data_IF_075035435911
#
_entry.id   IF_075035435911
#
_cell.length_a   1.000
_cell.length_b   1.000
_cell.length_c   1.000
_cell.angle_alpha   90.00
_cell.angle_beta   90.00
_cell.angle_gamma   90.00
#
_symmetry.space_group_name_H-M   'P 1'
#
loop_
_entity.id
_entity.type
_entity.pdbx_description
1 polymer ?
#
# COMPACT_ATOMS: atom_id res chain seq x y z
N UNK A 1 2.27 26.49 -196.49
CA UNK A 1 2.19 27.60 -195.98
C UNK A 1 2.36 26.80 -194.02
N UNK A 2 3.32 27.66 -194.02
CA UNK A 2 3.74 27.83 -192.64
C UNK A 2 2.85 28.12 -191.47
N UNK A 3 2.75 27.14 -190.15
CA UNK A 3 2.33 28.30 -188.97
C UNK A 3 1.35 26.70 -188.23
N UNK A 4 0.68 25.87 -188.67
CA UNK A 4 0.63 24.92 -188.44
C UNK A 4 1.38 24.16 -187.11
N UNK A 5 2.42 23.59 -187.33
CA UNK A 5 2.91 22.74 -186.57
C UNK A 5 3.67 23.63 -185.24
N UNK A 6 3.64 25.27 -185.05
CA UNK A 6 3.92 25.56 -183.69
C UNK A 6 3.05 25.80 -182.66
N UNK A 7 2.06 25.66 -182.95
CA UNK A 7 0.61 25.87 -181.62
C UNK A 7 0.39 24.30 -181.34
N UNK A 8 0.74 23.19 -182.04
CA UNK A 8 0.18 22.08 -181.39
C UNK A 8 1.45 21.59 -180.12
N UNK A 9 3.05 21.91 -180.49
CA UNK A 9 3.85 21.73 -179.59
C UNK A 9 3.57 22.29 -178.21
N UNK A 10 3.39 23.48 -178.57
CA UNK A 10 3.26 24.10 -176.87
C UNK A 10 2.10 24.25 -175.78
N UNK A 11 0.59 23.68 -176.75
CA UNK A 11 -0.10 22.83 -176.04
C UNK A 11 -0.21 21.44 -175.53
N UNK A 12 0.78 20.97 -176.17
CA UNK A 12 1.03 19.79 -175.75
C UNK A 12 2.22 19.55 -174.13
N UNK A 13 2.78 20.47 -174.06
CA UNK A 13 3.54 20.88 -173.11
C UNK A 13 2.77 21.15 -171.38
N UNK A 14 1.86 22.27 -172.05
CA UNK A 14 0.95 22.75 -170.90
C UNK A 14 -0.13 21.29 -170.26
N UNK A 15 -0.88 20.35 -171.14
CA UNK A 15 -1.44 19.47 -170.59
C UNK A 15 -0.50 18.35 -169.80
N UNK A 16 0.70 18.17 -170.21
CA UNK A 16 1.74 17.50 -169.59
C UNK A 16 2.47 17.84 -168.36
N UNK A 17 1.91 19.24 -168.23
CA UNK A 17 2.26 19.62 -166.53
C UNK A 17 1.60 19.47 -165.65
N UNK A 18 0.01 19.81 -166.10
CA UNK A 18 -1.24 19.44 -165.12
C UNK A 18 -1.40 18.39 -164.81
N UNK A 19 -1.06 16.90 -165.20
CA UNK A 19 -1.28 15.54 -164.79
C UNK A 19 0.15 15.34 -163.97
N UNK A 20 1.29 15.84 -164.26
CA UNK A 20 2.43 15.38 -163.35
C UNK A 20 2.00 15.97 -161.91
N UNK A 21 1.14 17.76 -161.54
CA UNK A 21 1.02 17.98 -160.36
C UNK A 21 -0.13 17.14 -159.62
N UNK A 22 -0.85 17.11 -160.09
CA UNK A 22 -1.76 15.93 -159.60
C UNK A 22 -1.44 14.68 -159.04
N UNK A 23 -0.58 13.95 -159.90
CA UNK A 23 -0.26 12.67 -159.43
C UNK A 23 0.94 12.51 -158.44
N UNK A 24 1.74 14.01 -158.24
CA UNK A 24 2.47 14.47 -157.17
C UNK A 24 1.47 14.49 -155.44
N UNK A 25 0.09 14.88 -156.00
CA UNK A 25 -0.19 15.18 -155.00
C UNK A 25 -1.09 14.03 -154.22
N UNK A 26 -1.76 13.32 -154.81
CA UNK A 26 -2.22 11.94 -154.32
C UNK A 26 -0.99 10.99 -153.68
N UNK A 27 -0.08 11.11 -154.64
CA UNK A 27 1.11 10.15 -153.72
C UNK A 27 1.54 10.93 -152.29
N UNK A 28 1.26 12.15 -152.43
CA UNK A 28 1.85 13.20 -150.84
C UNK A 28 0.60 12.74 -150.04
N UNK A 29 -0.30 12.76 -150.78
CA UNK A 29 -1.31 12.42 -150.02
C UNK A 29 -1.65 10.98 -149.27
N UNK A 30 -1.25 9.89 -149.95
CA UNK A 30 -0.81 8.62 -149.75
C UNK A 30 -0.02 8.22 -148.88
N UNK A 31 1.23 9.23 -148.80
CA UNK A 31 2.41 9.05 -148.00
C UNK A 31 2.26 9.62 -146.49
N UNK A 32 1.45 11.01 -146.77
CA UNK A 32 0.86 11.31 -145.54
C UNK A 32 -0.39 10.15 -144.41
N UNK A 33 -1.07 9.58 -145.14
CA UNK A 33 -1.95 8.93 -144.82
C UNK A 33 -1.21 7.64 -144.32
N UNK A 34 -0.27 6.69 -145.44
CA UNK A 34 0.39 6.06 -144.42
C UNK A 34 1.21 5.96 -142.89
N UNK A 35 1.66 7.49 -143.26
CA UNK A 35 1.83 7.73 -142.10
C UNK A 35 1.77 7.91 -140.71
N UNK A 36 0.13 8.51 -141.23
CA UNK A 36 -0.81 8.48 -140.01
C UNK A 36 -1.19 7.32 -139.31
N UNK A 37 -1.57 6.32 -140.38
CA UNK A 37 -1.80 4.67 -139.81
C UNK A 37 -0.67 4.76 -138.90
N UNK A 38 0.18 4.38 -139.74
CA UNK A 38 1.59 4.13 -138.59
C UNK A 38 1.84 4.73 -137.53
N UNK A 39 1.44 6.14 -137.41
CA UNK A 39 1.51 6.78 -136.28
C UNK A 39 -0.03 6.09 -135.08
N UNK A 40 -1.18 5.84 -135.80
CA UNK A 40 -2.18 5.36 -134.77
C UNK A 40 -1.62 4.00 -134.36
N UNK A 41 -1.28 3.59 -134.83
CA UNK A 41 -0.39 1.49 -134.99
C UNK A 41 0.55 1.93 -133.96
N UNK A 42 1.79 2.87 -134.04
CA UNK A 42 2.70 3.09 -133.05
C UNK A 42 1.72 3.18 -131.66
N UNK A 43 0.95 4.12 -131.61
CA UNK A 43 0.51 4.98 -130.34
C UNK A 43 -0.63 3.31 -129.93
N UNK A 44 -0.74 2.83 -130.51
CA UNK A 44 -1.97 1.52 -130.14
C UNK A 44 -1.10 0.63 -129.83
N UNK A 45 -0.52 0.27 -130.56
CA UNK A 45 0.66 -0.32 -129.80
C UNK A 45 1.72 0.02 -128.34
N UNK A 46 2.08 0.97 -128.23
CA UNK A 46 2.76 1.86 -126.52
C UNK A 46 1.49 1.94 -125.83
N UNK A 47 0.09 2.24 -126.43
CA UNK A 47 -1.21 1.95 -125.52
C UNK A 47 -1.04 0.55 -124.86
N UNK A 48 -1.44 -0.53 -125.74
CA UNK A 48 -1.34 -1.93 -125.28
C UNK A 48 -0.03 -2.18 -124.49
N UNK A 49 0.80 -1.86 -124.47
CA UNK A 49 2.32 -1.98 -123.88
C UNK A 49 2.18 -1.54 -122.22
N UNK A 50 2.12 -0.09 -122.49
CA UNK A 50 1.47 0.13 -121.25
C UNK A 50 0.23 -0.44 -120.33
N UNK A 51 -0.37 -0.63 -121.30
CA UNK A 51 -1.54 -1.49 -120.06
C UNK A 51 -1.37 -2.46 -120.09
N UNK A 52 -0.63 -3.46 -121.11
CA UNK A 52 0.12 -5.02 -120.04
C UNK A 52 1.07 -4.64 -119.37
N UNK A 53 1.81 -3.76 -119.14
CA UNK A 53 2.98 -3.41 -117.80
C UNK A 53 1.90 -3.10 -116.78
N UNK A 54 0.90 -2.07 -116.89
CA UNK A 54 0.09 -2.14 -115.94
C UNK A 54 -0.05 -3.32 -115.68
N UNK A 55 -1.44 -4.40 -116.28
CA UNK A 55 -1.67 -5.82 -116.15
C UNK A 55 -0.92 -6.36 -115.34
N UNK A 56 0.19 -6.68 -115.63
CA UNK A 56 1.52 -7.31 -115.04
C UNK A 56 1.90 -6.72 -113.75
N UNK A 57 2.09 -5.45 -113.66
CA UNK A 57 2.14 -5.10 -111.96
C UNK A 57 0.83 -5.26 -111.05
N UNK A 58 0.00 -5.20 -111.84
CA UNK A 58 -1.45 -5.51 -110.67
C UNK A 58 -1.34 -6.96 -110.50
N UNK A 59 -0.81 -7.96 -111.61
CA UNK A 59 -1.12 -9.14 -111.30
C UNK A 59 0.08 -10.04 -110.42
N UNK A 60 1.18 -9.26 -110.70
CA UNK A 60 2.42 -9.89 -110.06
C UNK A 60 2.97 -9.53 -108.86
N UNK A 61 2.26 -8.12 -108.62
CA UNK A 61 2.72 -7.69 -107.98
C UNK A 61 1.53 -7.08 -106.52
N UNK A 62 0.77 -5.90 -106.92
CA UNK A 62 -0.11 -5.78 -106.00
C UNK A 62 -1.09 -6.73 -105.85
N UNK A 63 -1.30 -7.67 -106.81
CA UNK A 63 -2.51 -8.63 -106.79
C UNK A 63 -2.27 -9.61 -105.32
N UNK A 64 -0.87 -10.55 -105.19
CA UNK A 64 -0.28 -10.78 -104.08
C UNK A 64 0.02 -10.54 -102.95
N UNK A 65 0.35 -9.00 -103.05
CA UNK A 65 0.38 -8.53 -101.78
C UNK A 65 -1.03 -7.89 -100.94
N UNK A 66 -1.77 -7.65 -101.85
CA UNK A 66 -3.45 -7.75 -101.18
C UNK A 66 -3.65 -8.41 -100.31
N UNK A 67 -3.80 -9.96 -101.33
CA UNK A 67 -3.84 -11.20 -101.04
C UNK A 67 -3.03 -11.21 -99.71
N UNK A 68 -1.54 -11.06 -99.34
CA UNK A 68 -0.91 -11.73 -98.12
C UNK A 68 -1.42 -10.40 -97.23
N UNK A 69 -1.60 -9.36 -97.30
CA UNK A 69 -2.17 -7.97 -96.12
C UNK A 69 -3.85 -8.86 -95.41
N UNK A 70 -4.42 -9.49 -97.25
CA UNK A 70 -5.45 -10.15 -96.21
C UNK A 70 -5.45 -11.15 -95.50
N UNK A 71 -4.88 -12.51 -95.75
CA UNK A 71 -4.60 -13.12 -95.02
C UNK A 71 -4.15 -12.94 -93.55
N UNK A 72 -2.93 -11.89 -93.49
CA UNK A 72 -2.76 -11.42 -92.21
C UNK A 72 -3.64 -10.61 -90.90
N UNK A 73 -4.65 -10.13 -91.97
CA UNK A 73 -5.91 -9.41 -91.35
C UNK A 73 -6.79 -10.68 -91.24
N UNK A 74 -7.06 -11.62 -91.89
CA UNK A 74 -7.45 -12.63 -91.47
C UNK A 74 -7.19 -13.33 -89.90
N UNK A 75 -6.08 -14.27 -89.98
CA UNK A 75 -5.11 -14.64 -88.64
C UNK A 75 -5.34 -13.48 -87.78
N UNK A 76 -4.32 -12.19 -87.87
CA UNK A 76 -4.80 -11.19 -86.76
C UNK A 76 -6.31 -11.42 -85.66
N UNK A 77 -7.33 -11.41 -86.56
CA UNK A 77 -8.82 -11.23 -86.05
C UNK A 77 -9.09 -12.79 -85.69
N UNK A 78 -8.92 -13.51 -86.08
CA UNK A 78 -8.77 -15.07 -85.77
C UNK A 78 -8.31 -15.34 -84.09
N UNK A 79 -6.91 -14.37 -84.14
CA UNK A 79 -6.17 -14.46 -83.03
C UNK A 79 -6.97 -13.82 -82.13
N UNK A 80 -7.99 -12.49 -82.44
CA UNK A 80 -7.90 -11.74 -81.27
C UNK A 80 -9.60 -11.75 -81.05
N UNK A 81 -10.30 -13.31 -81.43
CA UNK A 81 -11.60 -13.37 -80.98
C UNK A 81 -10.91 -14.62 -80.33
N UNK A 82 -10.03 -15.63 -80.06
CA UNK A 82 -9.08 -16.97 -79.78
C UNK A 82 -8.94 -15.86 -78.31
N UNK A 83 -8.39 -14.73 -78.38
CA UNK A 83 -8.07 -14.32 -77.38
C UNK A 83 -9.37 -13.38 -76.16
N UNK A 84 -10.55 -13.21 -77.17
CA UNK A 84 -11.53 -12.55 -76.64
C UNK A 84 -12.27 -14.29 -75.59
N UNK A 85 -12.36 -15.13 -76.36
CA UNK A 85 -12.44 -16.50 -75.55
C UNK A 85 -12.13 -16.71 -74.44
N UNK A 86 -10.60 -16.72 -74.38
CA UNK A 86 -9.64 -16.54 -73.17
C UNK A 86 -10.31 -15.79 -71.97
N UNK A 87 -10.38 -14.57 -72.66
CA UNK A 87 -10.48 -13.44 -71.74
C UNK A 87 -12.01 -13.99 -70.94
N UNK A 88 -12.76 -14.29 -71.65
CA UNK A 88 -14.21 -14.43 -71.29
C UNK A 88 -14.23 -16.27 -70.48
N UNK A 89 -13.07 -16.67 -70.65
CA UNK A 89 -12.94 -17.81 -69.26
C UNK A 89 -12.35 -17.54 -68.28
N UNK A 90 -11.71 -16.68 -68.97
CA UNK A 90 -10.54 -16.16 -67.19
C UNK A 90 -11.44 -15.53 -66.43
N UNK A 91 -12.86 -14.46 -67.19
CA UNK A 91 -13.78 -13.97 -66.18
C UNK A 91 -14.81 -14.61 -65.62
N UNK A 92 -14.91 -15.36 -66.28
CA UNK A 92 -16.25 -16.09 -65.89
C UNK A 92 -15.04 -17.19 -64.51
N UNK A 93 -13.62 -17.68 -64.87
CA UNK A 93 -13.85 -18.30 -63.73
C UNK A 93 -13.07 -17.56 -62.27
N UNK A 94 -12.84 -16.32 -62.47
CA UNK A 94 -12.71 -15.24 -61.08
C UNK A 94 -14.12 -15.18 -60.57
N UNK A 95 -15.08 -14.70 -61.75
CA UNK A 95 -16.73 -14.80 -60.92
C UNK A 95 -16.89 -15.92 -59.91
N UNK A 96 -16.61 -17.00 -60.55
CA UNK A 96 -17.01 -18.15 -59.71
C UNK A 96 -16.18 -18.37 -58.17
N UNK A 97 -14.72 -17.63 -58.39
CA UNK A 97 -14.14 -17.56 -57.61
C UNK A 97 -14.40 -16.63 -56.22
N UNK A 98 -14.82 -15.46 -57.09
CA UNK A 98 -15.82 -14.70 -56.16
C UNK A 98 -17.04 -15.14 -55.30
N UNK A 99 -17.73 -15.85 -56.49
CA UNK A 99 -18.95 -16.54 -55.32
C UNK A 99 -18.44 -17.19 -54.25
N UNK A 100 -17.64 -18.01 -54.35
CA UNK A 100 -17.12 -19.07 -53.52
C UNK A 100 -16.50 -18.44 -52.08
N UNK A 101 -16.05 -17.46 -52.25
CA UNK A 101 -15.17 -16.56 -51.36
C UNK A 101 -16.85 -15.45 -51.21
N UNK A 102 -17.14 -14.98 -51.46
CA UNK A 102 -18.52 -14.84 -50.66
C UNK A 102 -19.36 -15.57 -49.91
N UNK A 103 -19.37 -16.41 -50.37
CA UNK A 103 -20.08 -17.71 -49.43
C UNK A 103 -19.76 -18.25 -48.24
N UNK A 104 -17.54 -18.00 -48.36
CA UNK A 104 -17.36 -18.03 -47.23
C UNK A 104 -17.23 -17.32 -46.02
N UNK A 105 -17.30 -15.97 -46.76
CA UNK A 105 -17.87 -14.80 -46.19
C UNK A 105 -18.86 -15.09 -45.21
N UNK A 106 -20.14 -15.27 -46.03
CA UNK A 106 -21.40 -15.35 -44.95
C UNK A 106 -21.71 -16.69 -44.17
N UNK A 107 -20.37 -17.55 -44.79
CA UNK A 107 -20.63 -18.68 -43.47
C UNK A 107 -19.56 -18.46 -41.90
N UNK A 108 -18.67 -17.25 -42.56
CA UNK A 108 -18.06 -16.74 -41.17
C UNK A 108 -18.50 -16.11 -40.39
N UNK A 109 -19.20 -15.30 -41.11
CA UNK A 109 -20.25 -13.86 -40.29
C UNK A 109 -21.07 -14.84 -39.82
N UNK A 110 -21.63 -15.59 -40.02
CA UNK A 110 -22.54 -16.94 -39.14
C UNK A 110 -22.14 -17.61 -38.08
N UNK A 111 -21.01 -17.74 -38.23
CA UNK A 111 -20.59 -18.74 -37.31
C UNK A 111 -19.91 -17.77 -36.24
N UNK A 112 -19.40 -16.55 -36.62
CA UNK A 112 -18.92 -15.59 -35.41
C UNK A 112 -20.54 -14.83 -34.38
N UNK A 113 -21.65 -14.63 -35.39
CA UNK A 113 -22.95 -14.32 -35.14
C UNK A 113 -23.20 -15.28 -33.93
N UNK A 114 -22.74 -16.85 -34.27
CA UNK A 114 -23.48 -17.62 -33.32
C UNK A 114 -22.40 -17.64 -32.48
N UNK A 115 -21.21 -17.52 -32.54
CA UNK A 115 -20.26 -17.58 -31.20
C UNK A 115 -20.52 -16.39 -30.37
N UNK A 116 -20.55 -15.03 -30.78
CA UNK A 116 -21.05 -13.86 -30.48
C UNK A 116 -22.23 -13.76 -29.25
N UNK A 117 -23.30 -14.78 -29.44
CA UNK A 117 -24.83 -14.59 -29.00
C UNK A 117 -24.02 -16.04 -27.92
N UNK A 118 -23.83 -17.23 -28.03
CA UNK A 118 -23.22 -17.76 -27.02
C UNK A 118 -22.43 -17.59 -25.75
N UNK A 119 -21.28 -16.78 -26.72
CA UNK A 119 -20.47 -16.32 -25.48
C UNK A 119 -21.38 -15.10 -24.33
N UNK A 120 -22.25 -14.52 -25.12
CA UNK A 120 -22.91 -13.24 -24.07
C UNK A 120 -24.14 -14.37 -23.50
N UNK A 121 -24.81 -14.90 -23.80
CA UNK A 121 -25.41 -16.03 -23.04
C UNK A 121 -24.86 -16.59 -21.49
N UNK A 122 -23.70 -17.06 -22.28
CA UNK A 122 -23.02 -17.37 -21.41
C UNK A 122 -21.90 -16.92 -19.68
N UNK A 123 -21.58 -15.30 -20.68
CA UNK A 123 -21.71 -14.43 -19.73
C UNK A 123 -22.94 -14.09 -18.50
N UNK A 124 -23.80 -13.51 -18.97
CA UNK A 124 -24.89 -13.36 -18.92
C UNK A 124 -25.56 -14.63 -17.38
N UNK A 125 -25.67 -15.42 -17.89
CA UNK A 125 -25.34 -16.68 -17.01
C UNK A 125 -24.58 -16.93 -16.15
N UNK A 126 -23.30 -16.59 -16.22
CA UNK A 126 -22.29 -16.09 -15.15
C UNK A 126 -22.43 -14.89 -14.02
N UNK A 127 -23.31 -13.76 -14.48
CA UNK A 127 -23.10 -12.70 -13.47
C UNK A 127 -24.23 -12.81 -12.96
N UNK A 128 -25.18 -13.81 -14.04
CA UNK A 128 -26.41 -14.09 -12.79
C UNK A 128 -26.40 -14.93 -11.82
N UNK A 129 -25.33 -15.84 -12.00
CA UNK A 129 -24.60 -16.98 -10.99
C UNK A 129 -23.97 -15.80 -9.82
N UNK A 130 -23.17 -15.34 -10.47
CA UNK A 130 -21.96 -14.36 -8.94
C UNK A 130 -22.94 -13.62 -8.45
N UNK A 131 -24.03 -12.53 -9.18
CA UNK A 131 -25.36 -11.83 -8.55
C UNK A 131 -25.60 -12.55 -7.30
N UNK A 132 -26.08 -13.84 -7.53
CA UNK A 132 -26.75 -15.25 -6.51
C UNK A 132 -25.73 -15.22 -5.06
N UNK A 133 -24.46 -15.66 -5.53
CA UNK A 133 -23.68 -16.03 -4.69
C UNK A 133 -23.03 -14.90 -3.63
N UNK A 134 -23.53 -13.36 -4.54
CA UNK A 134 -22.80 -12.43 -3.61
C UNK A 134 -24.37 -11.65 -2.79
N UNK A 135 -25.42 -11.99 -3.19
CA UNK A 135 -26.35 -12.27 -2.72
C UNK A 135 -26.56 -13.04 -1.28
N UNK A 136 -26.24 -14.45 -1.47
CA UNK A 136 -25.99 -15.08 -0.72
C UNK A 136 -24.78 -15.11 0.73
N UNK A 137 -24.35 -15.08 0.35
CA UNK A 137 -22.40 -14.19 1.22
C UNK A 137 -22.79 -12.69 1.67
N UNK A 138 -23.78 -11.82 1.01
CA UNK A 138 -24.11 -10.52 1.87
C UNK A 138 -25.18 -11.27 3.12
N UNK A 139 -26.20 -12.02 3.12
CA UNK A 139 -27.20 -12.84 4.11
C UNK A 139 -26.15 -13.43 5.11
N UNK A 140 -25.55 -13.85 4.99
CA UNK A 140 -24.34 -14.88 5.62
C UNK A 140 -23.79 -13.67 6.50
N UNK A 141 -23.32 -12.66 5.86
CA UNK A 141 -22.59 -12.09 6.87
C UNK A 141 -23.19 -11.48 8.22
N UNK A 142 -24.28 -10.84 7.13
CA UNK A 142 -25.68 -10.40 8.19
C UNK A 142 -26.31 -11.13 9.68
N UNK A 143 -26.26 -12.08 9.07
CA UNK A 143 -26.83 -13.26 10.19
C UNK A 143 -25.40 -13.25 10.89
N UNK A 144 -24.26 -13.57 10.55
CA UNK A 144 -22.80 -13.87 11.27
C UNK A 144 -23.50 -12.09 12.18
N UNK A 145 -23.28 -11.14 11.63
CA UNK A 145 -22.58 -9.67 12.11
C UNK A 145 -24.08 -9.83 13.80
N UNK A 146 -25.85 -10.48 13.05
CA UNK A 146 -26.29 -10.54 14.29
C UNK A 146 -26.21 -11.50 15.37
N UNK A 147 -25.24 -12.76 15.20
CA UNK A 147 -25.19 -13.64 15.47
C UNK A 147 -24.22 -13.14 16.86
N UNK A 148 -22.87 -12.20 16.21
CA UNK A 148 -22.07 -12.09 17.29
C UNK A 148 -22.30 -10.67 17.99
N UNK A 149 -23.07 -9.80 17.62
CA UNK A 149 -24.04 -8.16 18.38
C UNK A 149 -24.69 -9.40 19.94
N UNK A 150 -25.33 -10.66 19.53
CA UNK A 150 -26.34 -11.49 20.17
C UNK A 150 -25.16 -11.72 21.34
N UNK A 151 -24.04 -12.37 20.81
CA UNK A 151 -22.97 -13.06 21.96
C UNK A 151 -22.13 -11.99 22.62
N UNK A 152 -22.13 -10.80 22.30
CA UNK A 152 -21.32 -9.80 22.81
C UNK A 152 -22.67 -9.14 24.06
N UNK A 153 -23.75 -8.54 23.51
CA UNK A 153 -24.84 -8.73 24.39
C UNK A 153 -24.42 -9.58 25.36
N UNK A 154 -25.09 -11.26 25.30
CA UNK A 154 -24.89 -11.79 26.35
C UNK A 154 -23.57 -11.75 27.40
N UNK A 155 -22.34 -11.49 26.80
CA UNK A 155 -21.36 -11.31 27.75
C UNK A 155 -21.24 -10.14 28.18
N UNK A 156 -21.30 -9.35 27.65
CA UNK A 156 -21.52 -7.88 28.16
C UNK A 156 -22.88 -7.99 29.33
N UNK A 157 -24.01 -8.59 29.89
CA UNK A 157 -24.88 -8.67 30.08
C UNK A 157 -24.52 -9.55 31.55
N UNK A 158 -23.46 -10.36 31.37
CA UNK A 158 -23.03 -11.57 31.96
C UNK A 158 -22.00 -10.95 33.06
N UNK A 159 -21.01 -10.26 32.18
CA UNK A 159 -20.06 -9.52 33.15
C UNK A 159 -20.58 -8.52 34.12
N UNK A 160 -21.17 -7.71 33.72
CA UNK A 160 -22.09 -6.87 34.34
C UNK A 160 -22.80 -7.41 35.59
N UNK A 161 -23.68 -8.19 35.71
CA UNK A 161 -23.88 -9.62 36.64
C UNK A 161 -23.09 -9.54 37.51
N UNK A 162 -22.16 -10.39 37.31
CA UNK A 162 -20.71 -10.36 38.19
C UNK A 162 -20.62 -9.57 38.91
N UNK A 163 -20.46 -8.59 38.22
CA UNK A 163 -19.82 -7.86 38.71
C UNK A 163 -20.78 -6.67 39.78
N UNK A 164 -22.03 -6.78 39.80
CA UNK A 164 -22.86 -6.07 40.24
C UNK A 164 -23.18 -7.53 41.88
N UNK A 165 -22.70 -8.26 41.18
CA UNK A 165 -22.65 -9.45 42.90
C UNK A 165 -21.52 -9.38 43.19
N UNK A 166 -20.48 -8.96 43.26
CA UNK A 166 -19.45 -9.00 43.83
C UNK A 166 -19.68 -7.17 44.64
N UNK A 167 -19.96 -6.49 43.71
CA UNK A 167 -19.94 -5.40 44.25
C UNK A 167 -21.23 -5.61 45.87
N UNK A 168 -22.40 -6.19 45.60
CA UNK A 168 -22.94 -6.33 47.04
C UNK A 168 -22.48 -6.89 47.84
N UNK A 169 -21.84 -8.06 46.99
CA UNK A 169 -21.24 -8.92 48.13
C UNK A 169 -19.77 -7.88 49.27
N UNK A 170 -19.25 -7.23 48.39
CA UNK A 170 -18.58 -6.23 48.72
C UNK A 170 -19.13 -5.49 50.35
N UNK A 171 -20.20 -4.48 49.77
CA UNK A 171 -20.82 -3.92 50.37
C UNK A 171 -21.23 -4.57 51.88
N UNK A 172 -21.71 -5.80 51.62
CA UNK A 172 -22.35 -6.83 52.71
C UNK A 172 -21.23 -7.03 53.37
N UNK A 173 -20.55 -7.09 52.98
CA UNK A 173 -18.62 -7.12 53.83
C UNK A 173 -18.34 -6.23 54.71
N UNK A 174 -18.39 -4.88 53.72
CA UNK A 174 -18.22 -3.77 54.65
C UNK A 174 -19.03 -3.34 55.85
N UNK A 175 -20.29 -3.26 54.98
CA UNK A 175 -21.52 -3.27 56.64
C UNK A 175 -21.37 -4.01 57.65
N UNK A 176 -20.65 -5.22 57.36
CA UNK A 176 -20.98 -6.52 58.36
C UNK A 176 -19.75 -6.05 58.97
N UNK A 177 -18.52 -5.74 58.83
CA UNK A 177 -17.24 -4.99 59.44
C UNK A 177 -17.72 -3.66 60.10
N UNK A 178 -18.59 -2.21 59.46
CA UNK A 178 -18.53 -1.46 60.29
C UNK A 178 -19.51 -1.83 61.89
N UNK A 179 -20.54 -2.63 61.37
CA UNK A 179 -21.09 -3.33 62.40
C UNK A 179 -20.33 -4.09 63.64
N UNK A 180 -18.99 -4.93 63.52
CA UNK A 180 -17.99 -5.36 64.40
C UNK A 180 -17.38 -4.16 64.92
N UNK A 181 -16.97 -3.00 64.00
CA UNK A 181 -16.36 -2.09 64.41
C UNK A 181 -17.30 -1.03 66.00
N UNK A 182 -18.49 -0.98 64.93
CA UNK A 182 -19.31 -0.35 66.15
C UNK A 182 -19.62 -1.10 67.64
N UNK A 183 -19.40 -2.20 67.25
CA UNK A 183 -19.27 -3.79 68.56
C UNK A 183 -18.35 -3.38 69.60
N UNK A 184 -17.19 -3.48 68.93
CA UNK A 184 -16.31 -3.03 69.28
C UNK A 184 -15.88 -2.06 70.33
N UNK A 185 -16.07 -0.53 69.36
CA UNK A 185 -16.32 0.29 70.12
C UNK A 185 -17.17 0.44 71.78
N UNK A 186 -18.24 -0.13 71.87
CA UNK A 186 -19.22 -0.48 72.45
C UNK A 186 -18.71 -1.06 73.69
N UNK A 187 -18.21 -1.99 73.52
CA UNK A 187 -17.24 -2.92 74.26
C UNK A 187 -16.14 -2.06 74.80
N UNK A 188 -15.25 -1.61 74.37
CA UNK A 188 -13.80 -0.55 74.79
C UNK A 188 -14.72 0.56 75.63
N UNK A 189 -16.00 1.33 75.43
CA UNK A 189 -17.02 1.80 76.21
C UNK A 189 -17.06 1.16 77.60
N UNK A 190 -17.46 0.28 77.60
CA UNK A 190 -18.15 -0.10 78.96
C UNK A 190 -16.67 -0.60 79.51
N UNK A 191 -15.72 -1.10 79.06
CA UNK A 191 -14.22 -1.21 79.86
C UNK A 191 -13.46 0.27 79.72
N UNK A 192 -13.85 1.39 79.69
CA UNK A 192 -13.80 2.64 79.85
C UNK A 192 -14.61 2.69 80.95
N UNK A 193 -15.50 2.02 81.43
CA UNK A 193 -16.78 2.90 82.35
C UNK A 193 -16.55 1.42 83.57
N UNK A 194 -15.62 0.42 83.50
CA UNK A 194 -15.54 -0.15 84.27
C UNK A 194 -13.85 0.20 84.82
N UNK A 195 -13.01 0.79 84.17
CA UNK A 195 -12.10 1.04 84.46
C UNK A 195 -12.27 2.80 85.60
N UNK A 196 -13.04 2.97 84.93
CA UNK A 196 -13.51 4.40 85.83
C UNK A 196 -14.06 4.01 87.26
N UNK A 197 -14.76 3.12 87.29
CA UNK A 197 -15.10 2.81 88.54
C UNK A 197 -14.16 2.26 89.06
N UNK A 198 -13.38 1.47 88.68
CA UNK A 198 -12.14 0.73 89.38
C UNK A 198 -11.30 2.38 89.94
N UNK A 199 -11.20 3.11 89.12
CA UNK A 199 -10.33 4.82 89.59
C UNK A 199 -11.43 5.19 91.00
N UNK A 200 -12.79 5.02 90.63
CA UNK A 200 -13.36 5.85 91.93
C UNK A 200 -12.96 4.57 93.14
N UNK A 201 -12.86 3.41 93.16
CA UNK A 201 -12.56 2.41 93.97
C UNK A 201 -11.71 2.75 95.01
N UNK A 202 -10.71 2.97 94.22
CA UNK A 202 -9.48 2.74 94.41
C UNK A 202 -9.11 4.33 95.12
N UNK A 203 -10.00 5.44 94.66
CA UNK A 203 -9.52 6.60 94.87
C UNK A 203 -10.65 6.35 96.50
N UNK A 204 -11.45 6.46 96.67
CA UNK A 204 -12.30 5.72 97.79
C UNK A 204 -11.20 4.82 99.27
N UNK A 205 -10.66 3.80 98.56
CA UNK A 205 -9.54 3.09 99.14
C UNK A 205 -8.63 3.99 100.11
N UNK A 206 -7.58 4.68 98.62
CA UNK A 206 -6.74 5.74 99.36
C UNK A 206 -7.42 7.01 100.22
N UNK A 207 -8.38 7.14 99.83
CA UNK A 207 -9.30 7.57 101.08
C UNK A 207 -9.39 7.43 102.19
N UNK A 208 -9.87 6.26 102.46
CA UNK A 208 -9.83 5.23 103.47
C UNK A 208 -8.54 4.63 103.89
N UNK A 209 -7.45 4.80 103.64
CA UNK A 209 -6.12 3.90 103.60
C UNK A 209 -5.49 5.94 104.69
N UNK A 210 -5.89 6.87 103.80
CA UNK A 210 -5.14 8.35 104.59
C UNK A 210 -6.22 8.17 106.08
N UNK A 211 -7.58 7.98 106.32
CA UNK A 211 -8.12 8.11 107.39
C UNK A 211 -7.67 7.21 108.47
N UNK A 212 -7.29 5.93 108.15
CA UNK A 212 -6.61 5.07 109.11
C UNK A 212 -5.34 5.46 109.87
N UNK A 213 -4.37 6.06 108.53
CA UNK A 213 -3.11 6.31 109.05
C UNK A 213 -3.06 7.54 110.03
N UNK A 214 -4.07 8.53 109.57
CA UNK A 214 -4.25 9.36 110.85
C UNK A 214 -5.58 9.52 111.94
N UNK A 215 -5.85 8.23 112.17
CA UNK A 215 -6.36 7.74 113.26
C UNK A 215 -4.94 6.98 113.87
N UNK A 216 -4.08 6.03 113.07
CA UNK A 216 -2.75 5.62 114.06
C UNK A 216 -2.12 6.88 114.48
N UNK A 217 -2.17 7.65 113.93
CA UNK A 217 -0.60 9.12 114.26
C UNK A 217 -1.50 9.51 115.58
N UNK A 218 -3.09 9.92 115.76
CA UNK A 218 -3.64 10.42 116.75
C UNK A 218 -3.60 8.95 117.61
N UNK A 219 -3.56 8.16 117.80
CA UNK A 219 -3.76 6.94 118.97
C UNK A 219 -2.21 6.80 119.31
N UNK A 220 -1.46 7.09 118.26
CA UNK A 220 0.22 7.07 118.76
C UNK A 220 0.99 8.39 119.87
N UNK A 221 0.09 9.40 118.94
CA UNK A 221 0.14 11.02 120.03
C UNK A 221 -0.65 10.86 121.16
N UNK A 222 -1.84 10.03 121.16
CA UNK A 222 -2.47 9.84 122.44
C UNK A 222 -1.43 9.11 123.81
N UNK A 223 -0.79 7.58 123.05
CA UNK A 223 -0.03 6.70 123.36
C UNK A 223 0.85 7.70 124.13
N UNK A 224 2.02 8.76 123.00
CA UNK A 224 3.12 9.16 123.48
C UNK A 224 2.44 9.93 124.41
N UNK A 225 1.50 10.63 125.13
CA UNK A 225 0.88 11.43 125.91
C UNK A 225 1.06 10.69 127.09
N UNK A 226 0.35 9.81 127.24
CA UNK A 226 0.25 8.88 128.33
C UNK A 226 1.56 8.23 129.08
N UNK A 227 2.29 7.95 128.50
CA UNK A 227 3.86 7.59 128.17
C UNK A 227 4.39 9.06 128.88
N UNK A 228 4.36 10.22 128.15
CA UNK A 228 4.93 11.30 128.98
C UNK A 228 4.40 11.71 130.39
N UNK A 229 3.10 11.31 130.58
CA UNK A 229 2.25 11.46 132.01
C UNK A 229 3.31 10.11 133.06
N UNK A 230 3.84 9.42 132.24
CA UNK A 230 3.41 8.28 133.41
C UNK A 230 5.11 8.39 133.92
N UNK A 231 5.87 9.25 132.57
CA UNK A 231 7.67 9.37 132.74
C UNK A 231 7.58 10.80 134.30
N UNK A 232 6.68 11.60 133.91
CA UNK A 232 6.33 12.37 134.62
C UNK A 232 6.03 12.13 136.41
N UNK A 233 5.06 11.06 136.30
CA UNK A 233 4.38 10.49 137.86
C UNK A 233 5.87 10.16 138.10
N UNK A 234 6.43 9.00 137.26
CA UNK A 234 7.81 8.21 137.90
C UNK A 234 9.13 8.70 138.44
N UNK A 235 9.31 10.23 137.87
CA UNK A 235 9.96 11.36 137.98
C UNK A 235 9.58 11.84 139.35
N UNK A 236 9.03 12.21 139.52
CA UNK A 236 8.09 12.48 140.99
C UNK A 236 8.34 11.67 142.32
N UNK A 237 7.43 10.26 141.87
CA UNK A 237 8.28 9.30 142.35
C UNK A 237 9.59 9.19 142.99
N UNK A 238 10.46 9.44 141.88
CA UNK A 238 12.19 9.30 142.19
C UNK A 238 12.51 10.46 142.96
N UNK A 239 11.68 11.64 142.87
CA UNK A 239 11.96 12.79 143.56
C UNK A 239 11.90 12.98 145.22
N UNK A 240 10.90 12.39 145.04
CA UNK A 240 9.92 11.50 146.48
C UNK A 240 11.11 10.40 146.96
N UNK A 241 11.55 9.54 146.56
CA UNK A 241 12.94 8.28 146.54
C UNK A 241 14.21 9.17 147.12
N UNK A 242 14.24 10.42 146.24
CA UNK A 242 15.39 11.33 146.09
C UNK A 242 15.79 11.82 147.64
N UNK A 243 14.74 12.27 148.37
CA UNK A 243 13.98 13.20 149.17
C UNK A 243 13.93 12.34 150.60
N UNK A 244 13.61 10.97 149.95
CA UNK A 244 14.26 10.27 151.49
C UNK A 244 15.36 9.48 151.70
N UNK A 245 16.25 9.55 150.64
CA UNK A 245 17.40 9.30 150.63
C UNK A 245 18.20 10.71 151.13
N UNK A 246 18.59 11.30 150.46
CA UNK A 246 18.45 12.81 151.24
C UNK A 246 18.49 13.04 152.79
N UNK A 247 17.16 12.47 153.04
CA UNK A 247 17.11 12.45 154.87
C UNK A 247 18.07 12.07 155.27
N UNK A 248 18.31 10.58 154.66
CA UNK A 248 19.19 9.52 155.59
C UNK A 248 20.41 9.78 155.08
N UNK A 249 20.99 10.48 154.40
CA UNK A 249 22.24 10.78 153.84
C UNK A 249 22.84 12.14 155.05
N UNK A 250 21.96 12.89 155.09
CA UNK A 250 21.75 13.99 155.96
C UNK A 250 22.07 13.30 157.63
N UNK A 251 21.05 12.06 157.31
CA UNK A 251 21.27 11.35 159.06
C UNK A 251 22.49 10.67 159.18
N UNK A 252 23.68 10.49 158.02
CA UNK A 252 24.51 9.88 157.87
C UNK A 252 25.77 11.09 157.89
N UNK A 253 25.37 11.90 157.41
CA UNK A 253 27.04 13.08 157.15
C UNK A 253 26.73 13.99 158.61
N UNK A 254 25.57 13.74 159.62
CA UNK A 254 25.42 14.16 160.90
C UNK A 254 26.52 13.28 161.50
N UNK A 255 26.77 12.30 161.50
CA UNK A 255 27.50 11.36 161.87
C UNK A 255 28.66 11.07 161.64
N UNK A 256 29.04 11.65 160.08
CA UNK A 256 30.44 11.67 159.66
C UNK A 256 30.85 13.20 160.00
N UNK A 257 30.53 13.61 160.40
CA UNK A 257 31.11 15.34 160.53
C UNK A 257 31.37 15.33 161.75
N UNK A 258 31.21 14.13 162.57
CA UNK A 258 32.59 14.27 164.19
C UNK A 258 33.72 13.60 164.16
N UNK A 259 33.93 13.11 163.01
CA UNK A 259 35.24 12.30 162.75
C UNK A 259 35.94 13.29 161.82
N UNK A 260 36.37 14.31 161.85
CA UNK A 260 37.48 15.44 161.60
C UNK A 260 37.67 16.02 159.75
N UNK A 261 37.75 17.32 159.33
CA UNK A 261 38.09 17.92 158.55
C UNK A 261 40.01 17.77 158.36
N UNK A 262 40.68 18.24 157.59
CA UNK A 262 40.43 18.84 156.40
C UNK A 262 40.85 18.22 154.77
N UNK A 263 41.02 19.19 153.78
CA UNK A 263 41.85 19.05 152.24
C UNK A 263 42.22 18.14 151.60
N UNK A 264 41.88 18.51 150.17
CA UNK A 264 42.22 19.55 149.90
C UNK A 264 42.71 19.01 148.34
N UNK A 265 42.58 19.32 146.83
CA UNK A 265 43.13 19.92 145.72
C UNK A 265 43.13 19.19 144.66
N UNK A 266 42.92 19.41 143.42
CA UNK A 266 43.21 19.72 141.94
C UNK A 266 43.37 18.19 141.30
N UNK A 267 43.39 18.12 139.95
CA UNK A 267 43.29 18.65 138.39
C UNK A 267 43.39 18.03 136.94
N UNK A 268 42.91 18.26 135.94
CA UNK A 268 42.91 18.18 134.83
C UNK A 268 41.93 17.74 133.49
N UNK A 269 41.06 18.81 133.16
CA UNK A 269 41.24 18.28 131.34
C UNK A 269 41.93 17.76 130.30
N UNK A 270 41.64 17.88 129.17
CA UNK A 270 40.48 17.61 128.42
C UNK A 270 40.67 17.45 126.74
N UNK A 271 39.23 17.70 126.18
CA UNK A 271 39.73 17.43 124.77
C UNK A 271 38.96 16.62 123.75
N UNK A 272 37.63 16.92 123.26
CA UNK A 272 37.36 18.03 122.07
C UNK A 272 37.34 17.58 120.72
N UNK A 273 36.19 17.43 119.74
CA UNK A 273 35.72 18.02 118.46
C UNK A 273 34.89 17.14 117.85
N UNK A 274 33.45 17.32 117.65
CA UNK A 274 32.69 17.66 116.48
C UNK A 274 32.95 17.33 114.97
N UNK A 275 31.98 17.32 114.82
CA UNK A 275 30.92 18.03 114.11
C UNK A 275 29.86 17.60 112.81
N UNK A 276 28.83 17.37 113.29
CA UNK A 276 27.79 18.14 111.90
C UNK A 276 27.58 17.74 110.29
N UNK A 277 26.40 17.74 109.67
CA UNK A 277 25.50 18.14 110.05
C UNK A 277 24.27 17.59 109.07
N UNK A 278 23.15 17.52 109.39
CA UNK A 278 21.67 17.70 108.70
C UNK A 278 21.76 18.75 107.29
N UNK A 279 20.36 19.01 106.68
CA UNK A 279 19.10 17.80 106.23
C UNK A 279 18.40 18.03 104.84
N UNK A 280 17.51 17.18 104.84
CA UNK A 280 15.84 17.53 104.18
C UNK A 280 16.30 18.36 103.02
N UNK A 281 15.14 18.02 101.91
CA UNK A 281 13.44 17.68 101.97
C UNK A 281 12.57 18.52 100.87
N UNK A 282 11.90 17.43 100.78
CA UNK A 282 10.63 18.11 99.79
C UNK A 282 10.44 18.18 98.54
N UNK A 283 9.64 17.33 97.53
CA UNK A 283 8.15 17.44 97.10
C UNK A 283 8.01 18.73 95.94
N UNK A 284 7.26 17.55 94.81
CA UNK A 284 6.10 18.20 94.49
C UNK A 284 5.67 18.63 92.96
N UNK A 285 4.41 18.12 92.34
CA UNK A 285 3.15 18.04 91.84
C UNK A 285 3.35 18.09 90.00
N UNK A 286 2.46 18.29 89.26
CA UNK A 286 2.06 18.41 88.24
C UNK A 286 0.97 19.50 87.64
N UNK A 287 0.00 19.60 86.74
CA UNK A 287 0.09 19.40 85.39
C UNK A 287 -0.15 20.48 84.38
N UNK A 288 -0.46 20.38 83.40
CA UNK A 288 -1.57 20.56 82.14
C UNK A 288 -1.88 21.81 81.38
N UNK A 289 -2.56 21.02 79.91
CA UNK A 289 -3.08 21.28 78.71
C UNK A 289 -2.72 22.54 78.34
N UNK A 290 -2.75 22.50 76.82
CA UNK A 290 -4.04 23.07 75.79
C UNK A 290 -3.39 24.08 74.49
N UNK A 291 -3.91 23.13 73.54
CA UNK A 291 -4.23 24.11 72.11
C UNK A 291 -3.45 25.31 71.14
N UNK A 292 -3.96 24.45 70.00
CA UNK A 292 -3.75 24.92 68.45
C UNK A 292 -3.90 26.24 68.18
N UNK A 293 -3.67 26.96 66.89
CA UNK A 293 -3.57 26.56 65.79
C UNK A 293 -2.89 27.99 64.72
N UNK A 294 -2.44 27.16 63.47
CA UNK A 294 -2.53 27.83 61.71
C UNK A 294 -1.72 28.62 61.20
N UNK A 295 -1.60 28.25 60.07
CA UNK A 295 -0.93 29.41 58.59
C UNK A 295 -0.39 28.98 58.01
N UNK A 296 0.39 28.71 56.55
CA UNK A 296 0.21 28.39 55.44
C UNK A 296 1.28 29.73 54.87
N UNK A 297 1.97 29.63 53.68
CA UNK A 297 1.61 29.57 52.44
C UNK A 297 2.27 29.19 51.42
N UNK A 298 2.13 28.11 50.07
CA UNK A 298 2.37 28.59 48.91
C UNK A 298 2.94 27.88 48.31
N UNK A 299 2.62 28.03 46.75
CA UNK A 299 3.10 27.62 45.59
C UNK A 299 3.70 25.91 45.09
N UNK A 300 3.20 25.60 43.51
CA UNK A 300 2.54 25.93 42.64
C UNK A 300 1.76 24.68 41.62
N UNK A 301 0.65 24.79 40.76
CA UNK A 301 0.40 23.62 40.09
C UNK A 301 0.61 23.46 38.63
N UNK A 302 0.84 22.66 38.16
CA UNK A 302 1.16 22.17 36.56
C UNK A 302 0.13 21.70 35.95
N UNK A 303 -0.73 22.16 35.32
CA UNK A 303 -2.02 21.31 34.15
C UNK A 303 -0.97 21.46 32.44
N UNK A 304 -1.44 20.64 31.71
CA UNK A 304 -0.38 20.30 30.82
C UNK A 304 -1.36 20.90 29.38
N UNK A 305 0.05 21.62 28.49
CA UNK A 305 -0.35 22.26 27.13
C UNK A 305 -0.40 21.13 25.78
N UNK A 306 -1.44 22.02 25.05
CA UNK A 306 -1.99 21.05 23.64
C UNK A 306 -0.65 21.13 22.66
N UNK A 307 -0.72 19.96 22.32
CA UNK A 307 -0.14 20.37 20.93
C UNK A 307 -1.54 20.06 19.57
N UNK A 308 -1.57 20.79 18.80
CA UNK A 308 -2.07 20.55 17.75
C UNK A 308 -1.71 20.39 16.14
N UNK A 309 -1.60 19.47 15.81
CA UNK A 309 -1.10 19.18 14.31
C UNK A 309 -2.05 19.19 13.33
N UNK A 310 -1.77 20.06 12.26
CA UNK A 310 -2.68 20.57 11.47
C UNK A 310 -2.61 19.54 9.99
N UNK A 311 -3.52 19.47 9.29
CA UNK A 311 -4.19 18.76 8.06
C UNK A 311 -2.80 18.30 7.01
N UNK A 312 -2.92 17.60 6.34
CA UNK A 312 -1.74 17.85 4.92
C UNK A 312 -2.58 18.77 4.09
N UNK A 313 -2.27 19.68 3.31
CA UNK A 313 -2.45 20.76 1.95
C UNK A 313 -2.46 19.87 0.76
N UNK A 314 -3.28 19.78 0.33
CA UNK A 314 -3.50 19.69 -1.43
C UNK A 314 -2.75 21.03 -1.97
N UNK A 315 -1.61 21.31 -3.03
CA UNK A 315 -1.93 21.62 -4.11
C UNK A 315 -0.12 22.11 -4.67
N UNK A 316 -0.24 22.12 -5.87
CA UNK A 316 -1.10 22.36 -7.15
C UNK A 316 -0.24 21.74 -8.47
N UNK A 317 -0.94 21.20 -9.33
CA UNK A 317 -0.26 20.77 -10.73
C UNK A 317 0.83 21.51 -11.06
N UNK A 318 1.80 21.11 -11.63
CA UNK A 318 3.11 21.84 -12.55
C UNK A 318 2.88 20.95 -14.14
N UNK A 319 3.12 21.79 -15.07
CA UNK A 319 3.34 21.57 -16.66
C UNK A 319 5.07 21.42 -16.34
N UNK A 320 5.30 21.19 -18.10
CA UNK A 320 6.82 20.24 -17.92
C UNK A 320 8.34 20.73 -17.43
N UNK A 321 9.05 20.22 -16.94
CA UNK A 321 10.47 20.28 -16.80
C UNK A 321 11.02 19.32 -17.52
N UNK A 322 11.28 19.38 -18.91
CA UNK A 322 11.35 17.20 -19.68
C UNK A 322 13.04 17.81 -19.81
N UNK A 323 13.73 18.83 -19.90
CA UNK A 323 15.18 18.80 -20.52
C UNK A 323 16.17 17.98 -19.40
N UNK A 324 15.73 18.52 -18.35
CA UNK A 324 17.29 18.32 -17.30
C UNK A 324 17.10 16.79 -16.15
N UNK A 325 15.78 16.75 -16.54
CA UNK A 325 15.14 16.10 -15.57
C UNK A 325 15.65 14.06 -16.37
N UNK A 326 15.60 14.17 -17.70
CA UNK A 326 15.64 13.32 -18.58
C UNK A 326 16.92 12.32 -18.64
N UNK A 327 17.76 13.54 -18.48
CA UNK A 327 19.26 13.46 -18.57
C UNK A 327 19.89 12.20 -17.20
N UNK A 328 19.03 13.47 -16.01
CA UNK A 328 19.51 12.52 -14.84
C UNK A 328 18.73 11.13 -14.43
N UNK A 329 17.63 11.18 -15.19
CA UNK A 329 16.94 9.94 -14.55
C UNK A 329 18.13 8.44 -15.72
N UNK A 330 18.23 8.75 -16.68
CA UNK A 330 19.03 8.02 -17.62
C UNK A 330 19.78 7.49 -17.28
N UNK A 331 20.66 8.85 -16.37
CA UNK A 331 21.86 8.27 -16.28
C UNK A 331 21.95 7.19 -14.76
N UNK A 332 21.01 7.86 -14.13
CA UNK A 332 21.13 7.29 -13.00
C UNK A 332 20.54 5.28 -12.98
N UNK A 333 18.53 5.60 -14.11
CA UNK A 333 18.64 3.82 -14.37
C UNK A 333 20.30 3.20 -14.96
N UNK A 334 20.58 3.97 -15.67
CA UNK A 334 21.92 3.29 -16.14
C UNK A 334 22.91 2.76 -15.30
N UNK A 335 22.88 3.67 -14.13
CA UNK A 335 24.18 3.56 -13.09
C UNK A 335 23.45 2.06 -12.32
N UNK A 336 22.38 1.85 -12.17
CA UNK A 336 21.61 1.01 -11.01
C UNK A 336 21.58 -0.34 -12.16
N UNK A 337 20.94 -0.27 -13.45
CA UNK A 337 21.29 -1.70 -14.53
C UNK A 337 22.67 -2.15 -14.31
N UNK A 338 23.87 -1.09 -14.43
CA UNK A 338 25.34 -1.81 -14.27
C UNK A 338 25.12 -3.06 -13.13
N UNK A 339 25.03 -2.39 -12.14
CA UNK A 339 24.80 -3.26 -10.71
C UNK A 339 24.45 -4.90 -11.23
N UNK A 340 22.58 -4.60 -11.57
CA UNK A 340 22.47 -5.60 -12.38
C UNK A 340 23.23 -6.43 -12.55
N UNK A 341 23.72 -6.39 -13.70
CA UNK A 341 24.34 -6.73 -15.06
C UNK A 341 25.99 -7.42 -14.21
N UNK A 342 26.31 -6.83 -13.15
CA UNK A 342 27.52 -7.03 -12.54
C UNK A 342 27.46 -8.29 -11.28
N UNK A 343 25.97 -8.51 -11.26
CA UNK A 343 25.34 -9.80 -10.46
C UNK A 343 24.86 -9.48 -8.87
N UNK A 344 25.15 -7.70 -8.96
CA UNK A 344 24.60 -7.36 -6.87
C UNK A 344 22.96 -7.45 -7.63
N UNK A 345 22.36 -8.55 -7.31
CA UNK A 345 20.89 -8.19 -7.17
C UNK A 345 20.45 -7.30 -6.08
N UNK A 346 21.03 -7.25 -4.99
CA UNK A 346 20.54 -6.99 -3.78
C UNK A 346 20.86 -5.25 -4.02
N UNK A 347 22.25 -4.79 -4.78
CA UNK A 347 22.39 -3.27 -4.80
C UNK A 347 21.54 -3.25 -5.84
N UNK A 348 21.26 -3.64 -7.57
CA UNK A 348 20.16 -3.24 -8.10
C UNK A 348 18.92 -3.32 -7.32
N UNK A 349 18.32 -4.32 -6.65
CA UNK A 349 16.96 -3.97 -6.56
C UNK A 349 16.93 -2.79 -5.75
N UNK A 350 17.75 -2.08 -4.46
CA UNK A 350 17.56 -0.94 -3.30
C UNK A 350 17.78 0.35 -5.11
N UNK A 351 19.00 0.29 -5.60
CA UNK A 351 18.75 1.25 -6.66
C UNK A 351 17.80 1.42 -7.92
N UNK A 352 17.17 0.45 -8.02
CA UNK A 352 15.45 0.49 -8.71
C UNK A 352 14.78 0.99 -7.61
N UNK A 353 14.15 0.34 -6.60
CA UNK A 353 13.50 1.21 -5.34
C UNK A 353 13.62 2.71 -5.48
N UNK A 354 14.89 3.23 -5.54
CA UNK A 354 15.46 4.33 -5.18
C UNK A 354 14.93 5.03 -6.44
N UNK A 355 15.16 4.78 -7.52
CA UNK A 355 15.23 5.42 -8.61
C UNK A 355 13.31 5.37 -9.08
N UNK A 356 12.61 4.42 -8.76
CA UNK A 356 11.00 4.92 -8.68
C UNK A 356 10.64 5.97 -7.85
N UNK A 357 11.88 6.22 -6.65
CA UNK A 357 10.49 7.24 -5.33
C UNK A 357 11.34 8.56 -6.26
N UNK A 358 12.78 8.07 -6.64
CA UNK A 358 13.39 9.86 -7.20
C UNK A 358 12.84 10.25 -8.58
N UNK A 359 12.68 8.97 -9.25
CA UNK A 359 12.06 9.58 -10.73
C UNK A 359 10.16 8.76 -10.77
N UNK A 360 9.40 9.02 -10.07
CA UNK A 360 8.34 8.23 -10.25
C UNK A 360 7.45 8.19 -11.75
N UNK A 361 7.78 9.42 -12.28
CA UNK A 361 7.26 9.77 -13.30
C UNK A 361 7.69 9.64 -14.68
N UNK A 362 9.25 9.30 -14.80
CA UNK A 362 10.12 8.85 -15.67
C UNK A 362 9.59 8.00 -17.42
N UNK A 363 10.04 7.97 -18.21
CA UNK A 363 9.93 7.08 -18.92
C UNK A 363 10.35 5.97 -18.67
N UNK A 364 11.81 5.76 -17.93
CA UNK A 364 12.22 4.79 -17.49
C UNK A 364 11.54 3.99 -16.44
N UNK A 365 10.68 4.52 -15.42
CA UNK A 365 10.14 3.95 -14.54
C UNK A 365 9.94 2.65 -14.47
N UNK A 366 8.64 1.97 -16.18
CA UNK A 366 8.02 0.65 -16.02
C UNK A 366 9.22 0.17 -16.43
N UNK A 367 10.33 -0.05 -16.70
CA UNK A 367 11.66 -0.37 -17.11
C UNK A 367 12.49 -0.77 -15.67
N UNK A 368 12.30 0.42 -15.12
CA UNK A 368 13.17 -0.17 -13.54
C UNK A 368 12.42 -1.30 -12.55
N UNK A 369 11.09 -0.80 -12.75
CA UNK A 369 10.31 -1.66 -12.35
C UNK A 369 10.23 -3.19 -12.62
N UNK A 370 10.43 -3.07 -14.00
CA UNK A 370 10.29 -4.56 -14.35
C UNK A 370 12.07 -5.01 -13.61
N UNK A 371 12.79 -4.50 -13.76
CA UNK A 371 14.49 -4.95 -13.77
C UNK A 371 14.24 -4.92 -12.18
N UNK A 372 13.47 -4.17 -11.45
CA UNK A 372 13.13 -4.60 -9.61
C UNK A 372 13.03 -6.31 -9.72
N UNK A 373 11.90 -6.06 -10.42
CA UNK A 373 11.57 -7.83 -10.79
C UNK A 373 12.17 -8.92 -10.58
N UNK A 374 13.36 -8.80 -11.89
CA UNK A 374 14.16 -9.46 -12.12
C UNK A 374 15.42 -9.95 -11.14
N UNK A 375 15.40 -8.40 -10.58
CA UNK A 375 16.71 -8.94 -9.31
C UNK A 375 16.18 -9.61 -8.14
N UNK A 376 14.54 -9.61 -7.80
CA UNK A 376 14.12 -10.55 -6.89
C UNK A 376 14.29 -12.29 -7.52
N UNK A 377 13.27 -11.92 -9.00
CA UNK A 377 13.35 -12.89 -9.37
C UNK A 377 15.10 -14.23 -9.23
N UNK A 378 15.75 -13.37 -9.42
CA UNK A 378 17.46 -13.68 -9.59
C UNK A 378 18.19 -14.03 -8.53
N UNK A 379 17.58 -13.63 -7.45
CA UNK A 379 17.64 -13.95 -5.83
C UNK A 379 16.68 -15.23 -5.64
N UNK A 380 15.53 -15.52 -5.88
CA UNK A 380 14.73 -16.85 -6.00
C UNK A 380 13.53 -16.29 -4.94
N UNK A 381 13.38 -14.77 -5.25
CA UNK A 381 12.33 -14.07 -3.88
C UNK A 381 11.49 -14.21 -5.18
N UNK A 382 10.27 -14.85 -5.69
CA UNK A 382 9.64 -15.47 -6.75
C UNK A 382 8.18 -14.40 -6.35
N UNK A 383 8.05 -14.67 -4.93
CA UNK A 383 6.95 -13.84 -4.74
C UNK A 383 6.61 -12.29 -4.70
N UNK A 384 7.76 -11.80 -4.11
CA UNK A 384 7.94 -10.49 -4.58
C UNK A 384 8.23 -10.09 -6.02
N UNK A 385 9.04 -11.12 -6.83
CA UNK A 385 9.11 -10.92 -8.16
C UNK A 385 8.22 -10.36 -8.71
N UNK A 386 6.75 -11.38 -8.37
CA UNK A 386 5.62 -11.49 -9.34
C UNK A 386 5.24 -9.83 -8.63
N UNK A 387 5.02 -9.36 -7.37
CA UNK A 387 4.25 -8.37 -6.86
C UNK A 387 5.22 -6.94 -8.06
N UNK A 388 6.36 -7.51 -8.09
CA UNK A 388 6.77 -6.17 -8.83
C UNK A 388 6.77 -6.38 -9.95
N UNK A 389 6.36 -7.42 -11.08
CA UNK A 389 5.79 -7.45 -12.33
C UNK A 389 4.38 -6.84 -12.38
N UNK A 390 3.30 -7.24 -11.45
CA UNK A 390 1.93 -7.01 -11.18
C UNK A 390 2.06 -5.73 -11.25
N UNK A 391 2.89 -4.56 -10.26
CA UNK A 391 2.67 -3.33 -10.42
C UNK A 391 3.75 -3.00 -12.09
N UNK A 392 3.84 -3.22 -12.81
CA UNK A 392 4.51 -3.18 -13.91
C UNK A 392 2.80 -2.60 -14.80
N UNK A 393 1.72 -3.62 -14.69
CA UNK A 393 1.00 -3.80 -15.06
C UNK A 393 -0.12 -2.74 -14.79
N UNK A 394 -0.12 -2.82 -13.30
CA UNK A 394 -1.01 -1.89 -12.88
C UNK A 394 -0.89 -0.42 -12.98
N UNK A 395 0.57 -0.09 -12.38
CA UNK A 395 1.23 1.54 -12.23
C UNK A 395 1.32 1.84 -13.76
N UNK A 396 1.50 1.23 -15.10
CA UNK A 396 2.39 1.63 -16.38
C UNK A 396 1.44 0.62 -17.19
N UNK A 397 -0.20 0.45 -17.51
CA UNK A 397 -0.61 -0.24 -18.42
C UNK A 397 -0.12 -0.21 -19.94
N UNK A 398 0.04 1.27 -20.21
CA UNK A 398 0.29 1.45 -21.89
C UNK A 398 1.92 1.20 -21.44
N UNK A 399 2.63 0.87 -21.28
CA UNK A 399 4.14 0.67 -20.96
C UNK A 399 4.41 -0.20 -22.21
N UNK A 400 5.22 -0.14 -23.42
CA UNK A 400 5.92 -1.88 -23.62
C UNK A 400 6.25 -2.67 -22.91
N UNK A 401 7.09 -2.59 -21.74
CA UNK A 401 7.40 -3.39 -20.78
C UNK A 401 6.04 -4.04 -20.10
N UNK A 402 5.19 -4.18 -20.05
CA UNK A 402 4.09 -4.83 -19.55
C UNK A 402 3.83 -6.33 -20.22
N UNK A 403 3.99 -6.44 -21.52
CA UNK A 403 3.95 -8.05 -22.19
C UNK A 403 5.21 -8.63 -21.55
N UNK A 404 6.37 -8.15 -21.21
CA UNK A 404 7.41 -8.17 -20.83
C UNK A 404 7.29 -8.89 -19.65
N UNK A 405 6.53 -8.06 -18.84
CA UNK A 405 6.37 -8.10 -16.91
C UNK A 405 5.06 -9.25 -16.62
N UNK A 406 4.59 -9.30 -17.49
CA UNK A 406 3.55 -10.57 -17.47
C UNK A 406 3.81 -12.18 -17.77
N UNK A 407 4.73 -12.04 -18.89
CA UNK A 407 5.51 -13.28 -19.22
C UNK A 407 6.22 -13.48 -18.09
N UNK A 408 7.62 -12.75 -17.44
CA UNK A 408 7.65 -12.93 -16.15
C UNK A 408 7.19 -13.62 -14.81
N UNK A 409 5.95 -12.57 -14.66
CA UNK A 409 4.87 -13.29 -14.08
C UNK A 409 4.88 -14.73 -13.67
N UNK A 410 4.57 -15.46 -15.12
CA UNK A 410 4.29 -16.47 -15.39
C UNK A 410 5.61 -17.55 -15.53
N UNK A 411 6.67 -16.84 -15.27
CA UNK A 411 8.01 -17.70 -15.03
C UNK A 411 8.40 -17.83 -13.62
N UNK A 412 8.24 -16.63 -12.78
CA UNK A 412 7.85 -16.93 -11.39
C UNK A 412 7.04 -17.60 -10.65
N UNK A 413 5.52 -17.83 -11.49
CA UNK A 413 4.79 -18.47 -10.83
C UNK A 413 5.43 -20.22 -11.35
N UNK A 414 5.89 -20.72 -12.39
CA UNK A 414 6.30 -22.15 -12.88
C UNK A 414 7.47 -22.13 -11.82
N UNK A 415 8.58 -21.38 -11.00
CA UNK A 415 9.32 -21.09 -9.97
C UNK A 415 9.16 -21.81 -8.70
N UNK A 416 7.69 -21.18 -8.48
CA UNK A 416 6.70 -21.74 -7.67
C UNK A 416 6.09 -23.14 -7.67
N UNK A 417 6.12 -23.43 -8.95
CA UNK A 417 5.32 -24.76 -9.37
C UNK A 417 3.75 -24.43 -9.05
N UNK A 418 3.58 -23.50 -9.44
CA UNK A 418 2.28 -23.05 -9.59
C UNK A 418 1.30 -22.98 -10.81
N UNK A 419 1.49 -23.87 -11.45
CA UNK A 419 0.92 -24.37 -13.03
C UNK A 419 0.19 -23.92 -13.66
N UNK A 420 -1.17 -23.62 -12.45
CA UNK A 420 -2.31 -23.18 -13.30
C UNK A 420 -2.45 -21.35 -13.29
N UNK A 421 -1.40 -20.41 -12.27
CA UNK A 421 -1.56 -19.63 -12.28
C UNK A 421 -0.71 -19.11 -13.10
N UNK A 422 0.56 -19.47 -13.64
CA UNK A 422 1.54 -20.01 -14.71
C UNK A 422 0.98 -19.82 -16.22
N UNK A 423 0.21 -20.73 -16.03
CA UNK A 423 -0.68 -21.11 -17.43
C UNK A 423 -1.73 -19.59 -17.68
N UNK A 424 -2.20 -19.35 -16.69
CA UNK A 424 -2.93 -17.77 -16.88
C UNK A 424 -2.31 -16.52 -17.00
N UNK A 425 -0.78 -16.55 -16.38
CA UNK A 425 -0.40 -15.31 -17.07
C UNK A 425 0.28 -15.60 -18.67
N UNK A 426 0.90 -16.61 -18.79
CA UNK A 426 1.09 -16.94 -20.37
C UNK A 426 -0.16 -16.27 -21.22
N UNK A 427 -1.30 -17.46 -20.81
CA UNK A 427 -2.77 -16.77 -21.51
C UNK A 427 -2.94 -15.62 -21.56
N UNK A 428 -2.46 -14.71 -20.56
CA UNK A 428 -2.88 -13.60 -20.92
C UNK A 428 -1.94 -12.80 -21.69
N UNK A 429 -0.84 -12.89 -21.81
CA UNK A 429 0.03 -12.50 -23.01
C UNK A 429 -0.40 -12.86 -24.39
N UNK A 430 -0.39 -13.78 -24.44
CA UNK A 430 -1.25 -14.37 -25.78
C UNK A 430 -2.73 -13.83 -26.15
N UNK A 431 -3.22 -13.16 -25.49
CA UNK A 431 -4.52 -12.83 -25.58
C UNK A 431 -4.79 -11.33 -25.55
N UNK A 432 -3.95 -10.77 -25.02
CA UNK A 432 -3.90 -8.50 -24.84
C UNK A 432 -2.69 -8.76 -25.63
N UNK A 433 -1.79 -9.25 -25.82
CA UNK A 433 -0.83 -8.95 -26.89
C UNK A 433 -0.58 -9.96 -27.95
N UNK A 434 -1.04 -10.25 -28.74
CA UNK A 434 -0.87 -10.98 -29.94
C UNK A 434 0.57 -10.79 -30.63
N UNK A 435 0.38 -9.58 -30.93
CA UNK A 435 1.53 -9.10 -31.53
C UNK A 435 3.37 -8.84 -30.76
N UNK A 436 2.79 -8.86 -29.89
CA UNK A 436 4.79 -9.02 -29.16
C UNK A 436 5.50 -10.13 -29.16
N UNK A 437 6.86 -9.87 -29.41
CA UNK A 437 7.75 -11.11 -29.45
C UNK A 437 7.27 -12.06 -27.98
N UNK A 438 7.16 -11.58 -26.78
CA UNK A 438 6.48 -12.22 -26.05
C UNK A 438 5.12 -13.32 -26.00
N UNK A 439 4.28 -13.16 -26.95
CA UNK A 439 3.33 -14.33 -27.30
C UNK A 439 3.98 -14.99 -27.56
N UNK A 440 4.83 -15.42 -28.24
CA UNK A 440 5.52 -16.86 -28.87
C UNK A 440 6.02 -17.32 -27.75
N UNK A 441 6.91 -16.59 -27.10
CA UNK A 441 7.39 -17.58 -25.85
C UNK A 441 6.59 -17.83 -25.08
N UNK A 442 5.56 -16.84 -24.40
CA UNK A 442 4.24 -17.61 -23.95
C UNK A 442 3.02 -18.91 -24.37
N UNK A 443 3.18 -18.58 -25.81
CA UNK A 443 2.75 -19.77 -26.66
C UNK A 443 3.20 -21.14 -26.40
N UNK A 444 4.83 -20.69 -26.39
CA UNK A 444 5.20 -21.98 -26.71
C UNK A 444 5.32 -22.66 -24.89
N UNK A 445 5.43 -21.82 -24.16
CA UNK A 445 5.35 -22.32 -22.85
C UNK A 445 3.75 -23.18 -22.67
N UNK A 446 3.36 -22.13 -22.88
CA UNK A 446 1.25 -23.26 -22.81
C UNK A 446 1.50 -24.40 -23.49
N UNK A 447 2.24 -24.59 -23.93
CA UNK A 447 2.02 -25.90 -25.16
C UNK A 447 3.41 -27.05 -24.06
N UNK A 448 3.80 -26.76 -23.61
CA UNK A 448 4.83 -27.46 -22.96
C UNK A 448 4.18 -27.91 -21.47
N UNK A 449 3.75 -26.59 -21.08
CA UNK A 449 2.58 -27.03 -20.31
C UNK A 449 1.46 -27.89 -19.85
N UNK A 450 1.26 -28.41 -21.42
CA UNK A 450 -0.11 -29.12 -20.96
C UNK A 450 0.45 -30.63 -21.88
N UNK A 451 1.29 -30.47 -22.27
CA UNK A 451 2.02 -31.68 -22.46
C UNK A 451 2.76 -32.71 -21.16
N UNK A 452 2.77 -31.70 -20.43
CA UNK A 452 3.68 -32.45 -18.74
C UNK A 452 2.23 -32.74 -17.84
N UNK A 453 1.23 -33.31 -18.47
CA UNK A 453 -0.04 -33.23 -17.89
C UNK A 453 -0.39 -34.32 -18.39
#
# INVERSE_FOLDING_TARGET
MKYTETVVVVAAFAFLSGCVAQQSDLKQTEKVLQQRIKQQDDQLSQTRARQSQEISTLRDQELPQLRGELEKALYLTQDLQAKQEDLKHRLAQSEQQTKKLEHLAAKMDADNTTRHTWVQKSLDTQDTKVAAKLDELSRAMEQAMLGLKKDIADVVQRTNDTLAKRVDARLEEQQKELTDHQQRLDQISQKFVQFNQALTGFREALTGLDDRVGHGERTASAHAAEVNKSIASVAKTLESVGHKVTARLDDQDHRIESLTKPAGRANQKPGVRSQATKPAQRSAVEPDAGVEPAEQPSMAAVAPSSVTIAAPQESPAAAPVQGHEEAADRARYEQVLALFRDGDLEGARRGFAAFLSEYPNSDLAPNARYWQGESYYGKKDFGKAIDAYDRVELDYPRSEKVPSAILKKGYAYLALKDMKRASSAFKQVVTLYPKSPEAGKASDKLTQLKDVR
#
